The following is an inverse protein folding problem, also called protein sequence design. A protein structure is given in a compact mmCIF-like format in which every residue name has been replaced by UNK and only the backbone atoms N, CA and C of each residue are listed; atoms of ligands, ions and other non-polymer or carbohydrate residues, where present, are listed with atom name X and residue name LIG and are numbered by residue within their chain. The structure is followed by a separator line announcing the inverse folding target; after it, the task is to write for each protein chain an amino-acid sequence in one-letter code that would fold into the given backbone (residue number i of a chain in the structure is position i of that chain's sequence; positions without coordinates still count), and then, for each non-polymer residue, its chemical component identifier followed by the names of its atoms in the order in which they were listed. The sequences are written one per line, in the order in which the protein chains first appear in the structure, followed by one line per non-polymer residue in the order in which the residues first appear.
data_IF_636939590133
#
_entry.id   IF_636939590133
#
_cell.length_a   1.000
_cell.length_b   1.000
_cell.length_c   1.000
_cell.angle_alpha   90.00
_cell.angle_beta   90.00
_cell.angle_gamma   90.00
#
_symmetry.space_group_name_H-M   'P 1'
#
loop_
_entity.id
_entity.type
_entity.pdbx_description
1 polymer ?
#
# COMPACT_ATOMS: atom_id res chain seq x y z
N UNK A 1 -30.84 -37.78 -42.53
CA UNK A 1 -29.78 -36.39 -42.14
C UNK A 1 -29.73 -36.20 -41.05
N UNK A 2 -28.41 -35.92 -40.48
CA UNK A 2 -28.63 -36.28 -39.45
C UNK A 2 -28.07 -34.72 -39.09
N UNK A 3 -28.51 -33.36 -38.49
CA UNK A 3 -27.95 -32.45 -38.12
C UNK A 3 -27.19 -32.03 -37.03
N UNK A 4 -25.83 -32.02 -36.89
CA UNK A 4 -24.95 -31.92 -35.44
C UNK A 4 -24.58 -30.42 -35.57
N UNK A 5 -26.04 -29.65 -34.63
CA UNK A 5 -25.56 -28.21 -34.10
C UNK A 5 -23.88 -28.23 -33.24
N UNK A 6 -23.12 -28.07 -34.21
CA UNK A 6 -21.70 -27.17 -32.93
C UNK A 6 -21.95 -26.00 -32.45
N UNK A 7 -22.62 -26.15 -30.88
CA UNK A 7 -22.30 -24.86 -30.05
C UNK A 7 -21.13 -25.04 -29.22
N UNK A 8 -21.08 -23.53 -30.36
CA UNK A 8 -19.49 -22.84 -29.66
C UNK A 8 -19.76 -22.79 -28.07
N UNK A 9 -18.77 -23.55 -27.69
CA UNK A 9 -18.50 -23.76 -26.06
C UNK A 9 -17.63 -22.35 -26.20
N UNK A 10 -17.71 -21.30 -25.65
CA UNK A 10 -17.23 -19.91 -25.22
C UNK A 10 -16.93 -20.25 -23.93
N UNK A 11 -16.09 -20.99 -23.92
CA UNK A 11 -14.99 -21.23 -22.40
C UNK A 11 -14.44 -19.75 -22.07
N UNK A 12 -15.37 -18.79 -21.68
CA UNK A 12 -14.67 -17.32 -20.82
C UNK A 12 -13.74 -18.28 -19.69
N UNK A 13 -13.19 -18.42 -20.10
CA UNK A 13 -11.85 -18.60 -19.11
C UNK A 13 -11.26 -16.93 -18.88
N UNK A 14 -12.42 -16.61 -17.95
CA UNK A 14 -11.99 -15.72 -16.38
C UNK A 14 -10.86 -16.01 -16.15
N UNK A 15 -9.30 -14.95 -16.80
CA UNK A 15 -8.01 -15.04 -17.00
C UNK A 15 -8.54 -14.31 -15.00
N UNK A 16 -8.80 -14.98 -14.26
CA UNK A 16 -8.98 -14.30 -12.75
C UNK A 16 -7.47 -13.93 -12.92
N UNK A 17 -7.34 -12.42 -12.96
CA UNK A 17 -5.82 -11.81 -12.89
C UNK A 17 -5.53 -12.51 -10.86
N UNK A 18 -4.25 -12.78 -10.91
CA UNK A 18 -3.78 -13.72 -9.85
C UNK A 18 -3.81 -12.11 -8.94
N UNK A 19 -4.92 -12.59 -7.89
CA UNK A 19 -4.78 -11.84 -6.87
C UNK A 19 -3.39 -10.70 -6.45
N UNK A 20 -2.38 -11.02 -6.76
CA UNK A 20 -1.16 -10.38 -7.13
C UNK A 20 -1.37 -8.80 -7.65
N UNK A 21 -1.53 -9.32 -9.33
CA UNK A 21 -1.87 -8.12 -9.61
C UNK A 21 -2.27 -6.93 -9.14
N UNK A 22 -3.27 -7.03 -8.47
CA UNK A 22 -4.35 -6.33 -7.55
C UNK A 22 -3.53 -5.13 -6.21
N UNK A 23 -2.58 -6.22 -6.37
CA UNK A 23 -1.49 -5.83 -4.86
C UNK A 23 -1.13 -4.40 -5.03
N UNK A 24 0.33 -4.50 -6.21
CA UNK A 24 0.99 -3.47 -6.41
C UNK A 24 -0.06 -2.50 -6.97
N UNK A 25 -1.19 -2.60 -8.02
CA UNK A 25 -1.96 -1.57 -7.82
C UNK A 25 -2.82 -0.52 -6.86
N UNK A 26 -2.73 -1.23 -5.29
CA UNK A 26 -3.66 -0.96 -4.25
C UNK A 26 -2.36 0.28 -3.10
N UNK A 27 -1.27 -0.31 -3.78
CA UNK A 27 -0.11 0.97 -3.33
C UNK A 27 0.17 2.31 -4.04
N UNK A 28 -0.89 1.67 -5.37
CA UNK A 28 -0.28 3.49 -6.67
C UNK A 28 -0.85 4.50 -5.98
N UNK A 29 -2.00 4.43 -5.39
CA UNK A 29 -2.62 6.29 -4.66
C UNK A 29 -1.38 6.75 -3.60
N UNK A 30 -0.47 5.59 -2.89
CA UNK A 30 0.55 6.11 -2.13
C UNK A 30 1.54 7.29 -3.11
N UNK A 31 1.65 6.19 -3.74
CA UNK A 31 2.87 6.72 -4.88
C UNK A 31 2.70 8.30 -5.77
N UNK A 32 1.26 8.64 -5.54
CA UNK A 32 0.89 9.59 -6.25
C UNK A 32 0.88 10.98 -5.13
N UNK A 33 1.18 10.57 -3.96
CA UNK A 33 1.13 11.72 -2.94
C UNK A 33 2.40 12.68 -2.81
N UNK A 34 1.79 13.61 -3.46
CA UNK A 34 2.74 14.74 -3.74
C UNK A 34 4.04 15.13 -2.64
N UNK A 35 5.30 14.59 -2.31
CA UNK A 35 5.68 14.90 -1.43
C UNK A 35 6.70 13.59 -0.73
N UNK A 36 6.00 12.44 -1.45
CA UNK A 36 6.80 11.19 -0.99
C UNK A 36 7.94 10.94 -2.17
N UNK A 37 8.91 10.45 -2.02
CA UNK A 37 9.77 10.00 -2.85
C UNK A 37 9.82 8.53 -2.48
N UNK A 38 10.04 7.88 -3.42
CA UNK A 38 10.29 6.13 -3.23
C UNK A 38 11.97 6.09 -3.14
N UNK A 39 12.45 5.33 -2.32
CA UNK A 39 13.83 5.09 -2.06
C UNK A 39 14.30 3.59 -2.43
N UNK A 40 12.72 2.82 -2.01
CA UNK A 40 13.49 1.18 -2.14
C UNK A 40 11.90 0.96 -2.14
N UNK A 41 11.67 -0.35 -2.82
CA UNK A 41 11.07 -0.77 -3.48
C UNK A 41 11.16 -2.08 -3.39
N UNK A 42 10.27 -3.28 -2.81
CA UNK A 42 10.54 -4.74 -2.53
C UNK A 42 9.25 -5.51 -2.91
N UNK A 43 8.86 -6.31 -3.94
CA UNK A 43 7.78 -6.83 -4.20
C UNK A 43 8.36 -8.41 -4.90
N UNK A 44 7.19 -9.22 -3.95
CA UNK A 44 7.59 -10.33 -3.59
C UNK A 44 5.53 -11.34 -3.84
N UNK A 45 5.87 -12.47 -3.72
CA UNK A 45 4.40 -12.98 -4.38
C UNK A 45 3.86 -12.54 -3.18
N UNK A 46 4.08 -12.63 -1.99
CA UNK A 46 2.93 -12.16 -0.61
C UNK A 46 2.88 -10.73 0.09
N UNK A 47 3.81 -9.82 -0.48
CA UNK A 47 4.18 -8.79 0.12
C UNK A 47 4.80 -7.93 -1.35
N UNK A 48 4.11 -6.57 -0.95
CA UNK A 48 5.08 -4.95 -1.22
C UNK A 48 5.26 -4.15 -0.46
N UNK A 49 6.84 -3.94 -0.18
CA UNK A 49 7.26 -3.12 0.75
C UNK A 49 7.98 -1.85 -0.26
N UNK A 50 7.83 -0.71 0.30
CA UNK A 50 7.95 0.76 -0.07
C UNK A 50 8.39 1.46 0.77
N UNK A 51 9.56 2.12 0.78
CA UNK A 51 10.00 2.86 1.41
C UNK A 51 10.09 4.44 1.04
N UNK A 52 9.01 5.48 1.16
CA UNK A 52 9.15 6.50 0.99
C UNK A 52 10.23 7.82 2.10
N UNK A 53 10.52 8.71 1.19
CA UNK A 53 11.09 10.02 1.94
C UNK A 53 10.46 11.10 1.58
N UNK A 54 10.37 11.40 3.04
CA UNK A 54 9.97 13.32 2.86
C UNK A 54 10.48 14.44 3.63
N UNK A 55 10.26 15.33 3.50
CA UNK A 55 10.69 16.41 4.56
C UNK A 55 9.64 17.62 4.77
N UNK A 56 8.05 17.14 4.45
CA UNK A 56 7.07 17.38 4.83
C UNK A 56 6.12 16.44 5.54
N UNK A 57 5.57 16.53 6.60
CA UNK A 57 5.65 14.82 7.40
C UNK A 57 4.37 14.80 7.72
N UNK A 58 3.76 15.80 8.66
CA UNK A 58 2.19 15.99 9.01
C UNK A 58 0.86 15.71 7.71
N UNK A 59 1.57 16.58 6.62
CA UNK A 59 0.53 16.40 5.52
C UNK A 59 0.44 15.15 4.48
N UNK A 60 1.82 15.02 4.26
CA UNK A 60 2.24 13.68 3.60
C UNK A 60 1.26 12.60 4.50
N UNK A 61 1.48 12.23 6.02
CA UNK A 61 1.11 11.45 7.19
C UNK A 61 -0.33 11.39 6.81
N UNK A 62 -1.10 12.64 6.83
CA UNK A 62 -2.45 12.95 6.75
C UNK A 62 -3.09 12.10 5.66
N UNK A 63 -2.08 12.51 4.64
CA UNK A 63 -2.34 11.87 2.96
C UNK A 63 -2.79 10.55 2.74
N UNK A 64 -1.74 9.93 3.97
CA UNK A 64 -1.55 8.68 3.81
C UNK A 64 -3.18 8.29 4.47
N UNK A 65 -3.26 8.36 5.74
CA UNK A 65 -4.33 8.36 6.77
C UNK A 65 -5.74 8.50 6.06
N UNK A 66 -5.98 9.36 5.56
CA UNK A 66 -7.20 9.75 4.34
C UNK A 66 -7.01 9.37 3.51
N UNK A 67 -6.45 8.73 2.66
CA UNK A 67 -6.46 7.77 1.43
C UNK A 67 -7.02 6.64 1.84
N UNK A 68 -6.46 5.71 3.22
CA UNK A 68 -6.66 4.50 3.93
C UNK A 68 -8.40 4.80 3.74
N UNK A 69 -8.81 5.31 5.05
CA UNK A 69 -10.10 5.96 4.87
C UNK A 69 -10.84 6.13 3.75
N UNK A 70 -10.87 7.12 2.75
CA UNK A 70 -11.23 7.22 1.75
C UNK A 70 -11.32 6.02 0.90
N UNK A 71 -10.16 4.73 1.01
CA UNK A 71 -10.30 3.59 0.22
C UNK A 71 -11.12 2.46 0.57
N UNK A 72 -11.77 2.55 1.69
CA UNK A 72 -12.29 1.77 2.26
C UNK A 72 -11.64 0.33 3.55
N UNK A 73 -10.07 1.10 3.63
CA UNK A 73 -9.60 0.72 4.79
C UNK A 73 -9.90 0.51 6.39
N UNK A 74 -10.11 -0.47 6.65
CA UNK A 74 -10.57 -0.20 8.46
C UNK A 74 -8.70 0.14 9.58
N UNK A 75 -8.82 0.64 9.81
CA UNK A 75 -7.16 0.86 10.86
C UNK A 75 -7.91 0.20 11.84
N UNK A 76 -6.70 -0.32 12.06
CA UNK A 76 -7.16 -1.58 13.40
C UNK A 76 -6.31 -1.38 14.52
N UNK A 77 -4.88 -0.63 14.41
CA UNK A 77 -3.79 -0.34 15.53
C UNK A 77 -3.31 1.23 15.11
N UNK A 78 -2.90 1.80 16.12
CA UNK A 78 -2.30 3.15 15.99
C UNK A 78 -1.00 2.88 17.19
N UNK A 79 0.25 3.34 16.89
CA UNK A 79 1.01 2.95 18.14
C UNK A 79 1.51 4.27 17.99
N UNK A 80 2.13 5.12 18.94
CA UNK A 80 3.39 6.41 19.31
C UNK A 80 3.99 5.90 19.78
N UNK A 81 5.69 5.62 18.72
CA UNK A 81 6.39 5.03 19.64
C UNK A 81 7.59 5.89 20.64
N UNK A 82 7.00 7.40 20.30
CA UNK A 82 7.63 7.83 21.10
C UNK A 82 7.23 9.08 21.29
N UNK A 83 6.52 10.41 22.26
CA UNK A 83 5.95 11.56 22.05
C UNK A 83 6.82 12.64 21.74
N UNK A 84 7.06 12.31 20.34
CA UNK A 84 7.97 13.24 19.80
C UNK A 84 7.35 13.66 18.44
N UNK A 85 6.14 12.99 17.57
CA UNK A 85 5.62 13.01 16.83
C UNK A 85 4.05 12.86 16.78
N UNK A 86 3.19 13.28 16.33
CA UNK A 86 1.58 13.52 15.96
C UNK A 86 1.29 12.79 15.09
N UNK A 87 2.62 11.46 14.76
CA UNK A 87 2.53 10.77 13.80
C UNK A 87 2.90 9.13 14.45
N UNK A 88 1.39 8.57 14.55
CA UNK A 88 1.84 7.04 15.06
C UNK A 88 1.83 6.29 13.81
N UNK A 89 2.48 4.90 14.35
CA UNK A 89 2.69 4.07 13.14
C UNK A 89 0.89 3.46 12.90
N UNK A 90 0.92 3.01 11.97
CA UNK A 90 -0.64 2.73 11.22
C UNK A 90 -0.78 1.02 10.86
N UNK A 91 -1.50 0.30 11.29
CA UNK A 91 -1.87 -0.66 10.92
C UNK A 91 -3.05 -0.78 10.13
N UNK A 92 -3.52 -0.81 9.07
CA UNK A 92 -4.97 -1.00 8.32
C UNK A 92 -5.41 -2.23 7.51
N UNK A 93 -6.50 -2.79 7.79
CA UNK A 93 -6.94 -4.15 6.92
C UNK A 93 -8.14 -4.13 5.68
N UNK A 94 -8.07 -4.67 5.26
CA UNK A 94 -9.57 -4.90 3.98
C UNK A 94 -9.08 -5.95 2.94
N UNK A 95 -10.11 -6.23 2.64
CA UNK A 95 -10.01 -7.61 1.85
C UNK A 95 -8.83 -8.82 2.04
N UNK A 96 -8.68 -9.12 2.98
CA UNK A 96 -7.75 -10.01 3.18
C UNK A 96 -6.44 -9.46 3.32
N UNK A 97 -6.14 -8.05 3.01
CA UNK A 97 -4.78 -7.57 3.10
C UNK A 97 -4.62 -6.64 4.29
N UNK A 98 -3.22 -6.74 5.01
CA UNK A 98 -2.95 -5.73 5.53
C UNK A 98 -1.94 -4.77 5.23
N UNK A 99 -2.22 -3.25 5.45
CA UNK A 99 -1.25 -2.43 4.99
C UNK A 99 -0.53 -2.23 6.64
N UNK A 100 0.41 -1.92 6.49
CA UNK A 100 1.28 -1.49 7.75
C UNK A 100 2.10 0.24 7.17
N UNK A 101 1.84 1.00 7.91
CA UNK A 101 2.96 2.38 8.05
C UNK A 101 3.58 2.26 8.98
N UNK A 102 4.56 2.57 8.75
CA UNK A 102 5.88 2.46 10.03
C UNK A 102 6.89 3.63 9.71
N UNK A 103 7.04 4.96 11.16
CA UNK A 103 7.20 5.91 10.63
C UNK A 103 8.89 6.13 11.06
N UNK A 104 9.92 5.94 10.56
CA UNK A 104 11.04 6.85 11.35
C UNK A 104 11.97 8.04 10.98
N UNK A 105 12.31 8.64 12.18
CA UNK A 105 12.85 9.68 11.62
C UNK A 105 14.71 9.52 11.85
N UNK A 106 14.93 10.36 10.34
CA UNK A 106 16.27 10.22 10.01
C UNK A 106 17.15 11.69 9.96
N UNK A 107 18.37 11.35 9.60
CA UNK A 107 19.29 13.18 9.65
C UNK A 107 19.98 13.17 7.96
N UNK A 108 19.53 13.54 7.04
CA UNK A 108 20.53 13.62 5.98
C UNK A 108 21.65 14.04 6.28
N UNK A 109 22.78 14.32 5.15
CA UNK A 109 23.77 15.04 4.76
C UNK A 109 23.66 15.90 4.79
N UNK A 110 23.35 16.41 4.73
CA UNK A 110 22.83 17.90 4.68
C UNK A 110 22.27 18.66 6.38
N UNK A 111 22.14 17.75 7.52
CA UNK A 111 21.95 18.36 8.58
C UNK A 111 20.30 18.37 8.76
N UNK A 112 19.90 18.04 7.92
CA UNK A 112 17.98 18.24 7.87
C UNK A 112 17.27 16.96 8.52
N UNK A 113 16.10 17.31 9.11
CA UNK A 113 15.70 16.44 9.09
C UNK A 113 14.66 15.24 8.55
N UNK A 114 14.89 14.03 8.01
CA UNK A 114 14.22 13.57 7.08
C UNK A 114 13.45 12.33 7.66
N UNK A 115 12.25 12.29 7.45
CA UNK A 115 11.23 11.20 7.81
C UNK A 115 10.74 10.16 6.61
N UNK A 116 11.31 8.73 7.25
CA UNK A 116 10.99 7.38 6.18
C UNK A 116 9.55 6.95 6.26
N UNK A 117 9.20 7.06 5.56
CA UNK A 117 7.66 6.23 5.82
C UNK A 117 7.76 4.38 5.23
N UNK A 118 7.93 3.81 5.87
CA UNK A 118 8.05 2.66 5.23
C UNK A 118 6.41 1.90 5.36
N UNK A 119 6.06 1.37 4.30
CA UNK A 119 4.42 0.85 3.79
C UNK A 119 5.00 0.00 3.27
N UNK A 120 4.33 -1.08 3.93
CA UNK A 120 4.00 -2.16 3.51
C UNK A 120 2.17 -2.58 3.27
N UNK A 121 2.12 -3.54 2.44
CA UNK A 121 1.51 -4.30 1.96
C UNK A 121 1.56 -5.90 1.82
N UNK A 122 0.61 -6.45 2.79
CA UNK A 122 0.78 -8.14 2.77
C UNK A 122 -0.46 -8.95 2.95
N UNK A 123 -0.51 -9.77 2.27
CA UNK A 123 -1.35 -10.90 2.04
C UNK A 123 -1.38 -11.33 3.66
N UNK A 124 -2.54 -12.01 4.04
CA UNK A 124 -2.43 -13.04 5.22
C UNK A 124 -3.71 -13.92 5.12
N UNK A 125 -4.00 -14.48 3.84
CA UNK A 125 -4.38 -15.79 3.09
C UNK A 125 -3.31 -16.76 2.81
#
# INVERSE_FOLDING_TARGET
MKKFFLTLGCLLAVAVAPVWASLAERLTWVDNIPGLRVVKYEESMHKVEKDYITTNTQKEYNQIVNGLKKNGWRIVKTEIEDGLTNMPDVTAVKDGMKFELEIDQDVNFSGKVVYKFEVSLKSYK
#
